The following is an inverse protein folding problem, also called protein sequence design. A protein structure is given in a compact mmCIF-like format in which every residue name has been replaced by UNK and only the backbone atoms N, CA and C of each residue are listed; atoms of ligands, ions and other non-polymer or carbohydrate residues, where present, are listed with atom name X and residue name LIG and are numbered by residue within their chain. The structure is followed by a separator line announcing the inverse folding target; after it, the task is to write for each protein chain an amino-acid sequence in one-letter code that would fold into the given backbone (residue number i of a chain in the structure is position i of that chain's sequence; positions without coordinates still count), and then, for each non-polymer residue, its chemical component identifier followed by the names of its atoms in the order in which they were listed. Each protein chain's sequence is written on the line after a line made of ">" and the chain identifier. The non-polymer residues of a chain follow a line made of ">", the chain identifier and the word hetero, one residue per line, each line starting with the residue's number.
data_IF_232226784313
#
_entry.id   IF_232226784313
#
_cell.length_a   1.000
_cell.length_b   1.000
_cell.length_c   1.000
_cell.angle_alpha   90.00
_cell.angle_beta   90.00
_cell.angle_gamma   90.00
#
_symmetry.space_group_name_H-M   'P 1'
#
loop_
_entity.id
_entity.type
_entity.pdbx_description
1 polymer ?
#
# COMPACT_ATOMS: atom_id res chain seq x y z
N UNK A 1 -6.40 -51.24 17.36
CA UNK A 1 -5.89 -50.67 16.81
C UNK A 1 -5.82 -49.00 17.17
N UNK A 2 -5.16 -48.38 17.72
CA UNK A 2 -5.02 -47.18 18.15
C UNK A 2 -4.95 -46.13 17.22
N UNK A 3 -5.99 -45.17 16.48
CA UNK A 3 -5.65 -44.40 15.80
C UNK A 3 -4.96 -42.91 16.51
N UNK A 4 -3.13 -42.88 16.24
CA UNK A 4 -2.67 -41.99 16.57
C UNK A 4 -3.04 -40.64 15.59
N UNK A 5 -3.73 -39.92 15.81
CA UNK A 5 -3.60 -39.08 15.09
C UNK A 5 -3.13 -37.35 16.18
N UNK A 6 -1.89 -37.34 15.52
CA UNK A 6 -1.36 -35.72 16.27
C UNK A 6 -2.21 -34.95 15.79
N UNK A 7 -2.51 -34.01 16.52
CA UNK A 7 -3.10 -32.86 16.17
C UNK A 7 -2.23 -31.98 15.26
N UNK A 8 -2.33 -31.67 14.23
CA UNK A 8 -1.86 -30.72 13.30
C UNK A 8 -1.34 -29.60 14.25
N UNK A 9 -0.39 -29.05 14.20
CA UNK A 9 -0.03 -27.55 14.86
C UNK A 9 -0.82 -26.29 14.28
N UNK A 10 -1.35 -25.74 15.55
CA UNK A 10 -2.06 -24.77 15.15
C UNK A 10 -1.17 -23.48 14.95
N UNK A 11 -0.69 -23.33 13.27
CA UNK A 11 -0.50 -22.32 12.81
C UNK A 11 -1.17 -21.41 13.00
N UNK A 12 -1.09 -20.24 14.17
CA UNK A 12 -1.92 -19.10 14.35
C UNK A 12 -1.56 -18.50 12.78
N UNK A 13 -2.69 -17.89 11.84
CA UNK A 13 -2.82 -17.72 10.65
C UNK A 13 -2.14 -16.29 11.41
N UNK A 14 -0.71 -15.72 11.52
CA UNK A 14 -0.24 -14.21 11.75
C UNK A 14 -1.10 -13.70 10.56
N UNK A 15 -1.76 -12.75 11.40
CA UNK A 15 -2.42 -11.56 10.35
C UNK A 15 -1.44 -11.33 9.59
N UNK A 16 -1.20 -10.94 8.00
CA UNK A 16 -0.27 -10.01 7.33
C UNK A 16 -0.86 -8.48 7.26
N UNK A 17 0.41 -8.08 8.05
CA UNK A 17 0.46 -6.12 7.99
C UNK A 17 0.48 -5.67 6.88
N UNK A 18 -0.20 -4.80 6.25
CA UNK A 18 0.07 -4.43 5.65
C UNK A 18 0.12 -2.87 5.51
N UNK A 19 0.68 -2.15 4.94
CA UNK A 19 1.04 -0.44 4.82
C UNK A 19 0.32 0.15 3.63
N UNK A 20 -0.87 1.37 3.86
CA UNK A 20 -1.62 1.25 3.02
C UNK A 20 -1.44 3.19 3.23
N UNK A 21 -1.25 4.29 1.83
CA UNK A 21 -1.22 5.42 2.39
C UNK A 21 -2.59 5.98 2.15
N UNK A 22 -2.95 6.83 2.41
CA UNK A 22 -4.54 7.48 2.40
C UNK A 22 -4.38 8.42 1.26
N UNK A 23 -5.26 8.38 -0.10
CA UNK A 23 -5.27 9.07 -1.17
C UNK A 23 -5.80 10.37 -0.96
N UNK A 24 -5.55 11.18 0.04
CA UNK A 24 -5.48 12.04 0.12
C UNK A 24 -5.13 13.58 -0.62
N UNK A 25 -3.75 13.51 -1.25
CA UNK A 25 -3.78 14.34 -2.24
C UNK A 25 -3.40 13.67 -3.68
N UNK A 26 -3.97 12.45 -3.88
CA UNK A 26 -3.77 11.57 -5.26
C UNK A 26 -4.30 12.53 -6.16
N UNK A 27 -4.12 12.14 -7.30
CA UNK A 27 -3.96 13.30 -8.55
C UNK A 27 -2.60 12.74 -9.36
N UNK A 28 -2.91 12.89 -11.36
CA UNK A 28 -1.77 13.44 -12.08
C UNK A 28 -1.43 14.66 -11.87
N UNK A 29 -0.07 14.86 -11.83
CA UNK A 29 0.65 15.93 -11.74
C UNK A 29 2.07 16.16 -12.47
N UNK A 30 2.31 14.73 -12.79
CA UNK A 30 3.02 14.47 -14.17
C UNK A 30 3.51 13.40 -14.73
N UNK A 31 3.84 12.78 -15.61
CA UNK A 31 3.76 11.61 -16.56
C UNK A 31 5.24 11.09 -16.37
N UNK A 32 5.58 9.83 -15.46
CA UNK A 32 6.95 9.14 -15.25
C UNK A 32 6.76 7.46 -15.82
N UNK A 33 5.43 7.42 -16.51
CA UNK A 33 4.86 6.03 -16.80
C UNK A 33 4.31 5.85 -17.97
N UNK A 34 3.98 4.58 -18.63
CA UNK A 34 3.06 5.05 -20.33
C UNK A 34 1.84 4.73 -19.52
N UNK A 35 0.88 4.56 -18.21
CA UNK A 35 -0.16 4.69 -17.94
C UNK A 35 -0.23 6.45 -17.29
N UNK A 36 0.07 7.13 -17.56
CA UNK A 36 -0.01 8.36 -16.92
C UNK A 36 -0.37 9.52 -17.83
N UNK A 37 -1.47 9.27 -18.04
CA UNK A 37 -2.11 10.23 -19.55
C UNK A 37 -2.50 11.79 -18.13
N UNK A 38 -2.38 12.51 -18.57
CA UNK A 38 -2.31 14.25 -17.57
C UNK A 38 -3.98 14.44 -17.98
N UNK A 39 -4.25 14.10 -19.94
CA UNK A 39 -5.76 14.58 -20.44
C UNK A 39 -6.58 13.98 -19.44
N UNK A 40 -6.74 12.90 -19.01
CA UNK A 40 -7.64 11.84 -17.95
C UNK A 40 -8.20 12.65 -16.82
N UNK A 41 -6.84 12.85 -16.12
CA UNK A 41 -6.86 13.12 -14.74
C UNK A 41 -7.50 12.17 -13.79
N UNK A 42 -7.76 12.57 -12.27
CA UNK A 42 -8.28 11.61 -11.25
C UNK A 42 -9.41 12.31 -10.91
N UNK A 43 -10.20 11.34 -10.61
CA UNK A 43 -11.80 11.39 -9.96
C UNK A 43 -11.18 11.49 -8.63
N UNK A 44 -10.85 12.10 -7.95
CA UNK A 44 -10.47 11.99 -6.24
C UNK A 44 -11.73 11.19 -5.38
N UNK A 45 -12.40 11.52 -6.03
CA UNK A 45 -14.13 10.58 -4.85
C UNK A 45 -14.36 9.40 -5.14
N UNK A 46 -14.04 9.04 -6.86
CA UNK A 46 -13.96 7.88 -7.04
C UNK A 46 -12.35 6.89 -6.38
N UNK A 47 -11.46 7.42 -6.57
CA UNK A 47 -10.42 7.06 -5.64
C UNK A 47 -10.47 6.78 -4.63
N UNK A 48 -10.92 7.75 -3.87
CA UNK A 48 -11.07 7.02 -2.29
C UNK A 48 -12.21 5.78 -2.35
N UNK A 49 -13.54 5.78 -2.68
CA UNK A 49 -13.99 4.39 -2.75
C UNK A 49 -13.42 3.56 -3.14
N UNK A 50 -12.59 3.62 -4.22
CA UNK A 50 -11.57 2.41 -4.61
C UNK A 50 -10.96 2.09 -3.95
N UNK A 51 -10.21 3.10 -2.91
CA UNK A 51 -9.10 2.85 -2.05
C UNK A 51 -9.65 2.31 -0.66
N UNK A 52 -10.55 2.51 -0.22
CA UNK A 52 -11.64 2.09 0.86
C UNK A 52 -11.91 0.54 0.52
N UNK A 53 -12.50 0.58 -0.98
CA UNK A 53 -12.78 -1.38 -1.13
C UNK A 53 -11.95 -2.12 -1.29
N UNK A 54 -10.38 -1.49 -1.64
CA UNK A 54 -9.43 -2.85 -1.59
C UNK A 54 -8.99 -2.67 0.01
N UNK A 55 -9.02 -1.85 0.94
CA UNK A 55 -8.77 -1.73 2.66
C UNK A 55 -9.57 -2.80 3.13
N UNK A 56 -10.71 -2.61 2.40
CA UNK A 56 -11.33 -3.49 3.24
C UNK A 56 -11.64 -4.91 2.84
N UNK A 57 -11.66 -5.02 1.58
CA UNK A 57 -11.27 -6.37 0.99
C UNK A 57 -9.90 -7.18 1.59
N UNK A 58 -9.27 -6.21 1.82
CA UNK A 58 -8.00 -6.93 2.68
C UNK A 58 -8.18 -7.44 3.79
N UNK A 59 -8.44 -6.05 4.47
CA UNK A 59 -9.08 -6.86 6.06
C UNK A 59 -9.98 -7.67 5.77
N UNK A 60 -10.86 -8.03 5.31
CA UNK A 60 -12.06 -9.36 4.93
C UNK A 60 -10.69 -10.37 4.90
N UNK A 61 -9.89 -10.65 4.01
CA UNK A 61 -9.11 -11.16 3.86
C UNK A 61 -8.12 -11.81 5.30
N UNK A 62 -7.98 -11.05 6.39
CA UNK A 62 -7.28 -11.23 7.46
C UNK A 62 -6.11 -10.60 7.63
N UNK A 63 -6.00 -9.18 6.89
CA UNK A 63 -5.05 -8.46 6.72
C UNK A 63 -4.72 -7.80 7.42
N UNK A 64 -4.23 -7.16 8.74
CA UNK A 64 -4.17 -6.45 9.29
C UNK A 64 -3.75 -4.98 8.39
N UNK A 65 -4.44 -3.95 8.03
CA UNK A 65 -4.27 -2.36 7.14
C UNK A 65 -3.57 -1.65 8.79
N UNK A 66 -2.41 -1.34 8.06
CA UNK A 66 -1.62 0.28 8.58
C UNK A 66 -2.17 1.21 7.97
N UNK A 67 -2.70 2.39 8.26
CA UNK A 67 -2.96 3.34 7.47
C UNK A 67 -1.81 4.51 7.42
N UNK A 68 -1.14 4.99 6.57
CA UNK A 68 -0.46 6.12 6.66
C UNK A 68 -1.32 7.47 5.92
N UNK A 69 -1.29 8.62 6.78
CA UNK A 69 -2.28 9.40 6.64
C UNK A 69 -1.25 10.78 5.76
N UNK A 70 -1.42 11.55 4.78
CA UNK A 70 -0.72 12.22 3.85
C UNK A 70 -0.25 13.21 3.92
N UNK A 71 -0.36 13.53 5.19
CA UNK A 71 -0.52 15.24 6.15
C UNK A 71 0.99 15.79 5.45
N UNK A 72 1.11 16.81 5.21
CA UNK A 72 2.08 17.08 4.48
C UNK A 72 2.91 16.82 3.35
N UNK A 73 2.18 15.74 2.58
CA UNK A 73 2.70 15.71 1.78
C UNK A 73 2.48 16.06 0.64
N UNK A 74 1.17 17.02 0.62
CA UNK A 74 0.68 17.49 -0.99
C UNK A 74 1.52 17.36 -2.02
N UNK A 75 2.48 17.79 -2.09
CA UNK A 75 3.74 17.42 -3.17
C UNK A 75 3.75 16.25 -4.13
N UNK A 76 3.22 15.30 -3.03
CA UNK A 76 3.91 13.67 -3.83
C UNK A 76 2.34 12.84 -3.96
N UNK A 77 1.97 12.86 -4.96
CA UNK A 77 0.50 12.04 -5.16
C UNK A 77 0.82 10.87 -5.16
N UNK A 78 1.82 10.39 -5.18
CA UNK A 78 2.48 9.34 -5.34
C UNK A 78 2.61 8.43 -4.17
N UNK A 79 2.70 8.79 -3.04
CA UNK A 79 2.58 8.14 -1.80
C UNK A 79 1.42 7.52 -1.39
N UNK A 80 0.44 7.01 -2.38
CA UNK A 80 -0.44 5.68 -2.11
C UNK A 80 0.08 4.83 -2.41
N UNK A 81 1.06 4.77 -3.81
CA UNK A 81 1.64 3.19 -3.99
C UNK A 81 2.42 3.08 -3.14
N UNK A 82 2.49 2.69 -1.77
CA UNK A 82 3.39 2.21 -0.55
C UNK A 82 3.89 1.32 -0.59
N UNK A 83 3.58 0.19 -1.87
CA UNK A 83 4.62 -1.07 -2.25
C UNK A 83 6.07 -0.40 -2.84
N UNK A 84 6.49 0.93 -3.00
CA UNK A 84 7.50 1.17 -3.58
C UNK A 84 7.98 1.91 -2.20
N UNK A 85 7.73 2.47 -1.38
CA UNK A 85 8.53 2.43 -0.21
C UNK A 85 9.67 2.34 0.45
N UNK A 86 9.75 0.45 0.15
CA UNK A 86 10.44 -0.01 0.99
C UNK A 86 10.46 -1.55 0.66
N UNK A 87 11.61 -2.10 0.29
CA UNK A 87 11.67 -3.80 0.30
C UNK A 87 11.52 -4.18 2.13
N UNK A 88 10.99 -4.92 2.75
CA UNK A 88 10.94 -5.22 4.41
C UNK A 88 11.54 -7.02 4.71
N UNK A 89 12.70 -7.38 4.91
CA UNK A 89 12.82 -8.48 5.73
C UNK A 89 12.90 -8.77 7.36
N UNK A 90 12.30 -8.76 7.61
CA UNK A 90 12.16 -9.42 9.45
C UNK A 90 12.08 -7.50 9.62
N UNK A 91 12.93 -7.34 10.59
CA UNK A 91 12.75 -5.98 11.55
C UNK A 91 13.62 -4.88 10.87
N UNK A 92 13.87 -5.76 8.92
CA UNK A 92 14.66 -4.45 8.50
C UNK A 92 13.86 -3.69 6.90
N UNK A 93 13.66 -2.70 6.61
CA UNK A 93 13.61 -1.95 5.76
C UNK A 93 14.55 -1.33 5.25
N UNK A 94 14.68 -1.69 3.61
CA UNK A 94 15.11 -1.28 2.88
C UNK A 94 14.44 -0.47 1.93
N UNK A 95 14.53 1.01 2.87
CA UNK A 95 14.10 2.63 1.76
C UNK A 95 14.26 2.62 0.23
N UNK A 96 13.56 2.80 -0.70
CA UNK A 96 13.65 3.15 -2.06
C UNK A 96 14.64 4.27 -2.14
N UNK A 97 15.52 4.33 -3.23
CA UNK A 97 15.90 5.17 -3.61
C UNK A 97 15.19 5.53 -5.67
N UNK A 98 14.26 6.38 -5.15
CA UNK A 98 13.04 6.66 -6.83
C UNK A 98 14.43 7.25 -7.78
N UNK A 99 14.16 6.94 -9.17
CA UNK A 99 14.93 7.17 -10.20
C UNK A 99 14.37 8.16 -10.67
N UNK A 100 12.82 8.73 -10.41
CA UNK A 100 12.55 9.80 -11.02
C UNK A 100 12.76 11.09 -10.06
N UNK A 101 13.19 12.60 -9.98
CA UNK A 101 12.89 13.51 -9.39
C UNK A 101 11.51 13.37 -8.30
N UNK A 102 10.37 13.47 -9.36
CA UNK A 102 9.38 14.21 -8.65
C UNK A 102 8.94 13.02 -7.70
N UNK A 103 9.43 11.54 -7.37
CA UNK A 103 8.86 11.05 -6.42
C UNK A 103 10.06 10.94 -5.20
N UNK A 104 10.89 11.42 -5.21
CA UNK A 104 12.67 11.63 -4.68
C UNK A 104 12.42 11.97 -3.09
N UNK A 105 10.67 12.99 -2.79
CA UNK A 105 10.92 13.34 -1.82
C UNK A 105 9.66 12.53 -0.77
N UNK A 106 9.46 11.38 -1.43
CA UNK A 106 8.46 10.48 -0.79
C UNK A 106 9.46 9.39 0.44
N UNK A 107 11.01 9.43 0.07
CA UNK A 107 11.80 9.00 1.48
C UNK A 107 11.49 8.98 2.72
#
# INVERSE_FOLDING_TARGET
>A
MASASAPLKEVAMAAKRILMCRPTYFQLTYSINPWMDMRRGVNRTKATEQWETLKRTLENCGARIEVMEADGAESYPDMVFSANAAVIKGNRAYLANFAHPERKGER
#
